data_IF_269598180119
#
_entry.id   IF_269598180119
#
_cell.length_a   1.000
_cell.length_b   1.000
_cell.length_c   1.000
_cell.angle_alpha   90.00
_cell.angle_beta   90.00
_cell.angle_gamma   90.00
#
_symmetry.space_group_name_H-M   'P 1'
#
loop_
_entity.id
_entity.type
_entity.pdbx_description
1 polymer ?
#
# COMPACT_ATOMS: atom_id res chain seq x y z
N UNK A 1 -10.52 -5.81 6.41
CA UNK A 1 -9.43 -6.25 7.48
C UNK A 1 -8.90 -7.52 7.11
N UNK A 2 -8.94 -8.25 6.88
CA UNK A 2 -8.87 -9.67 6.26
C UNK A 2 -8.32 -9.55 5.34
N UNK A 3 -9.10 -8.84 4.16
CA UNK A 3 -9.06 -8.64 3.14
C UNK A 3 -7.50 -7.87 2.47
N UNK A 4 -6.64 -6.98 3.84
CA UNK A 4 -5.79 -5.75 3.41
C UNK A 4 -5.26 -7.36 4.06
N UNK A 5 -4.59 -8.47 4.65
CA UNK A 5 -3.80 -9.26 4.99
C UNK A 5 -3.46 -9.86 3.54
N UNK A 6 -4.86 -10.46 3.02
CA UNK A 6 -4.55 -11.55 1.67
C UNK A 6 -4.08 -10.47 0.26
N UNK A 7 -4.40 -9.19 0.54
CA UNK A 7 -4.22 -8.22 -0.48
C UNK A 7 -2.37 -8.29 -0.65
N UNK A 8 -2.30 -7.76 0.98
CA UNK A 8 -0.52 -7.68 1.03
C UNK A 8 0.09 -9.23 0.81
N UNK A 9 -0.48 -10.51 1.15
CA UNK A 9 -0.06 -11.56 0.56
C UNK A 9 0.28 -11.70 -0.90
N UNK A 10 -1.06 -11.23 -1.47
CA UNK A 10 -0.97 -11.19 -2.96
C UNK A 10 -0.41 -10.27 -3.68
N UNK A 11 0.30 -9.15 -3.25
CA UNK A 11 1.16 -8.10 -3.56
C UNK A 11 2.82 -8.83 -3.23
N UNK A 12 3.10 -9.44 -1.88
CA UNK A 12 4.08 -9.76 -1.83
C UNK A 12 4.69 -11.24 -2.83
N UNK A 13 3.67 -11.80 -3.30
CA UNK A 13 3.80 -13.37 -3.98
C UNK A 13 3.64 -12.36 -5.45
N UNK A 14 3.00 -11.50 -5.75
CA UNK A 14 3.35 -11.52 -7.24
C UNK A 14 4.08 -10.40 -7.66
N UNK A 15 4.87 -9.50 -6.58
CA UNK A 15 6.46 -8.31 -6.56
C UNK A 15 7.41 -9.03 -5.51
N UNK A 16 7.25 -9.84 -4.73
CA UNK A 16 8.39 -9.79 -3.78
C UNK A 16 8.38 -8.65 -2.54
N UNK A 17 9.13 -8.60 -1.92
CA UNK A 17 9.64 -7.94 -0.57
C UNK A 17 10.28 -6.61 -1.31
N UNK A 18 9.66 -5.84 -1.41
CA UNK A 18 9.83 -4.11 -2.23
C UNK A 18 10.46 -3.40 -0.41
N UNK A 19 11.77 -2.54 -1.08
CA UNK A 19 12.19 -1.55 -0.41
C UNK A 19 12.56 0.15 -1.10
N UNK A 20 11.21 0.44 -0.77
CA UNK A 20 11.36 1.74 -1.70
C UNK A 20 11.84 2.84 -0.89
N UNK A 21 12.53 4.01 -1.43
CA UNK A 21 12.43 5.52 -0.59
C UNK A 21 10.79 5.84 -0.32
N UNK A 22 10.96 7.02 0.51
CA UNK A 22 9.07 7.54 0.90
C UNK A 22 8.79 7.74 -0.50
N UNK A 23 9.42 8.54 -1.28
CA UNK A 23 9.15 9.27 -2.81
C UNK A 23 8.52 8.42 -3.28
N UNK A 24 9.03 7.31 -3.70
CA UNK A 24 8.50 6.12 -4.70
C UNK A 24 7.05 5.20 -3.58
N UNK A 25 7.80 5.44 -2.58
CA UNK A 25 6.08 4.47 -1.53
C UNK A 25 5.20 5.59 -1.48
N UNK A 26 5.22 6.67 -1.62
CA UNK A 26 4.22 7.84 -2.20
C UNK A 26 3.49 7.88 -3.41
N UNK A 27 4.36 7.81 -4.25
CA UNK A 27 3.73 7.30 -5.75
C UNK A 27 3.07 6.20 -5.68
N UNK A 28 3.60 5.07 -5.93
CA UNK A 28 2.74 3.98 -5.59
C UNK A 28 1.68 3.80 -4.78
N UNK A 29 1.63 4.76 -3.33
CA UNK A 29 0.51 5.26 -2.84
C UNK A 29 -0.80 5.96 -3.28
N UNK A 30 -0.24 6.39 -4.01
CA UNK A 30 -1.11 7.59 -4.99
C UNK A 30 -1.71 7.14 -6.29
N UNK A 31 -1.46 6.06 -6.18
CA UNK A 31 -1.58 5.71 -7.91
C UNK A 31 -2.91 4.64 -7.12
N UNK A 32 -2.71 3.93 -6.13
CA UNK A 32 -4.05 3.15 -5.51
C UNK A 32 -5.44 4.62 -5.04
N UNK A 33 -4.61 5.47 -4.63
CA UNK A 33 -5.87 6.58 -4.36
C UNK A 33 -6.45 7.25 -5.18
N UNK A 34 -5.79 6.77 -6.54
CA UNK A 34 -6.30 7.50 -7.92
C UNK A 34 -7.40 6.81 -8.33
N UNK A 35 -7.17 5.30 -8.07
CA UNK A 35 -7.66 4.24 -8.31
C UNK A 35 -9.19 4.18 -7.81
N UNK A 36 -8.80 4.73 -6.65
CA UNK A 36 -9.88 4.01 -5.65
C UNK A 36 -11.00 5.45 -6.01
N UNK A 37 -10.64 6.60 -6.18
CA UNK A 37 -11.48 8.18 -6.90
C UNK A 37 -11.98 7.59 -8.38
N UNK A 38 -10.95 7.23 -8.94
CA UNK A 38 -11.58 7.00 -10.39
C UNK A 38 -12.94 6.03 -10.01
N UNK A 39 -13.12 4.86 -9.52
CA UNK A 39 -14.02 4.19 -9.50
C UNK A 39 -15.47 4.23 -8.42
N UNK A 40 -15.33 5.51 -7.65
CA UNK A 40 -16.03 6.38 -6.50
C UNK A 40 -16.57 7.12 -7.78
N UNK A 41 -15.82 7.81 -8.61
CA UNK A 41 -16.86 8.32 -9.46
C UNK A 41 -17.12 7.65 -11.19
N UNK A 42 -16.87 6.75 -10.93
CA UNK A 42 -17.74 5.64 -11.88
C UNK A 42 -18.39 5.43 -11.24
N UNK A 43 -19.27 5.18 -10.32
CA UNK A 43 -20.53 4.78 -9.42
C UNK A 43 -20.23 3.07 -9.14
N UNK A 44 -18.65 2.67 -9.15
CA UNK A 44 -17.93 0.90 -9.45
C UNK A 44 -18.31 0.93 -7.29
N UNK A 45 -19.37 0.68 -7.04
CA UNK A 45 -18.83 0.62 -5.36
C UNK A 45 -18.13 -0.83 -5.02
N UNK A 46 -18.21 -1.67 -5.76
CA UNK A 46 -17.44 -2.85 -5.54
C UNK A 46 -15.96 -2.62 -5.95
N UNK A 47 -15.66 -2.18 -7.04
CA UNK A 47 -14.43 -1.50 -7.35
C UNK A 47 -13.60 -0.65 -6.32
N UNK A 48 -14.56 0.18 -5.65
CA UNK A 48 -14.11 1.23 -5.00
C UNK A 48 -13.37 0.97 -3.80
N UNK A 49 -14.12 -0.25 -3.30
CA UNK A 49 -14.02 -0.84 -1.97
C UNK A 49 -12.73 -2.13 -1.96
N UNK A 50 -12.68 -2.86 -3.47
CA UNK A 50 -11.29 -3.23 -3.69
C UNK A 50 -9.98 -2.34 -3.91
N UNK A 51 -9.97 -0.76 -4.42
CA UNK A 51 -9.13 0.00 -4.11
C UNK A 51 -8.82 0.32 -2.98
N UNK A 52 -10.06 0.74 -2.13
CA UNK A 52 -9.67 0.99 -0.79
C UNK A 52 -8.81 -0.16 0.02
N UNK A 53 -8.77 -1.16 -0.11
CA UNK A 53 -8.17 -2.31 0.46
C UNK A 53 -6.76 -2.18 -0.02
N UNK A 54 -6.29 -2.03 -1.57
CA UNK A 54 -5.01 -1.39 -2.25
C UNK A 54 -4.26 -0.65 -1.78
N UNK A 55 -4.89 0.44 -1.18
CA UNK A 55 -4.65 1.66 -0.54
C UNK A 55 -3.99 1.25 0.92
N UNK A 56 -4.68 0.29 1.38
CA UNK A 56 -4.68 0.20 3.13
C UNK A 56 -3.51 -0.93 3.01
N UNK A 57 -3.13 -1.77 1.91
CA UNK A 57 -1.83 -2.83 1.46
C UNK A 57 -0.79 -2.02 1.37
N UNK A 58 -1.04 -1.28 0.61
CA UNK A 58 0.29 -0.13 0.15
C UNK A 58 1.00 0.47 1.12
N UNK A 59 0.03 0.66 2.17
CA UNK A 59 0.24 1.60 3.23
C UNK A 59 1.20 0.45 4.45
N UNK A 60 0.56 -0.45 4.07
CA UNK A 60 1.19 -1.34 5.30
C UNK A 60 2.88 -1.69 4.58
N UNK A 61 2.70 -1.91 3.90
CA UNK A 61 3.91 -2.46 3.25
C UNK A 61 4.93 -1.52 3.46
N UNK A 62 4.82 -0.16 2.88
CA UNK A 62 5.40 1.57 3.07
C UNK A 62 6.20 1.10 4.06
N UNK A 63 5.41 0.84 5.67
CA UNK A 63 5.59 1.22 6.92
C UNK A 63 6.60 -0.35 7.15
N UNK A 64 5.85 -1.10 6.54
CA UNK A 64 6.86 -2.78 6.90
C UNK A 64 8.55 -2.35 5.89
N UNK A 65 8.32 -1.78 5.15
CA UNK A 65 9.64 -1.57 4.63
C UNK A 65 10.59 -0.27 5.60
N UNK A 66 9.97 0.91 5.97
CA UNK A 66 10.74 1.71 6.50
C UNK A 66 10.44 1.33 8.02
N UNK A 67 9.95 0.04 8.30
CA UNK A 67 10.69 0.39 9.88
C UNK A 67 11.66 -1.27 9.80
N UNK A 68 11.80 -2.01 8.58
CA UNK A 68 12.42 -3.17 8.14
C UNK A 68 13.79 -2.04 8.01
N UNK A 69 14.46 -1.03 7.93
CA UNK A 69 15.58 -0.32 7.70
C UNK A 69 15.91 0.39 8.82
N UNK A 70 17.64 -0.65 9.47
CA UNK A 70 18.08 -0.39 10.75
C UNK A 70 18.34 1.49 11.03
N UNK A 71 18.74 1.89 9.52
CA UNK A 71 19.28 3.27 9.65
C UNK A 71 18.12 4.38 10.73
N UNK A 72 16.85 3.97 10.32
CA UNK A 72 15.85 4.64 10.58
C UNK A 72 15.21 3.94 12.14
N UNK A 73 15.49 3.02 12.50
CA UNK A 73 15.57 2.70 13.93
C UNK A 73 15.85 3.28 14.92
N UNK A 74 17.26 4.51 14.56
CA UNK A 74 18.12 4.66 15.85
C UNK A 74 17.93 5.88 15.97
N UNK A 75 16.90 7.13 15.10
CA UNK A 75 16.53 8.13 15.42
C UNK A 75 15.08 8.47 16.20
N UNK A 76 14.94 7.63 17.03
CA UNK A 76 13.39 7.70 17.49
C UNK A 76 13.80 7.39 19.46
N UNK A 77 14.79 7.13 19.65
CA UNK A 77 15.14 7.60 21.16
C UNK A 77 15.56 8.05 21.80
#
# INVERSE_FOLDING_TARGET
LQAISDERDRQDIKWGVQRHGASMWMTILMEEVGEAAKASLEGDPVGYAEELVQVAAVTVAALESFYADPRLSRDSG
#
